data_IF_555637847527
#
_entry.id   IF_555637847527
#
_cell.length_a   1.000
_cell.length_b   1.000
_cell.length_c   1.000
_cell.angle_alpha   90.00
_cell.angle_beta   90.00
_cell.angle_gamma   90.00
#
_symmetry.space_group_name_H-M   'P 1'
#
loop_
_entity.id
_entity.type
_entity.pdbx_description
1 polymer ?
#
# COMPACT_ATOMS: atom_id res chain seq x y z
N UNK A 1 2.64 0.46 1.22
CA UNK A 1 3.30 2.03 1.64
C UNK A 1 4.23 2.16 1.98
N UNK A 2 4.50 1.08 2.93
CA UNK A 2 6.18 1.09 3.72
C UNK A 2 7.18 1.03 2.44
N UNK A 3 6.98 -0.09 1.33
CA UNK A 3 8.00 0.28 0.30
C UNK A 3 8.21 1.80 -0.86
N UNK A 4 7.52 2.84 0.00
CA UNK A 4 7.73 4.42 -0.27
C UNK A 4 8.67 4.86 0.82
N UNK A 5 9.79 5.04 0.59
CA UNK A 5 10.94 5.41 1.40
C UNK A 5 10.85 6.85 1.91
N UNK A 6 11.84 6.79 3.23
CA UNK A 6 11.54 8.59 3.45
C UNK A 6 12.65 9.63 2.65
N UNK A 7 12.20 10.53 2.45
CA UNK A 7 13.23 11.49 1.15
C UNK A 7 14.38 11.40 1.38
N UNK A 8 14.85 11.48 2.50
CA UNK A 8 16.25 10.80 3.25
C UNK A 8 17.32 9.58 3.73
N UNK A 9 15.72 8.51 3.72
CA UNK A 9 16.46 7.73 4.38
C UNK A 9 15.66 6.46 3.27
N UNK A 10 16.37 5.45 3.24
CA UNK A 10 15.68 4.53 2.42
C UNK A 10 14.94 2.82 3.28
N UNK A 11 14.71 3.50 4.64
CA UNK A 11 14.09 2.45 5.20
C UNK A 11 12.60 3.19 5.32
N UNK A 12 11.55 2.43 4.43
CA UNK A 12 10.09 2.80 4.19
C UNK A 12 9.37 2.40 5.73
N UNK A 13 9.70 1.88 6.50
CA UNK A 13 8.51 1.53 7.54
C UNK A 13 8.06 2.72 8.40
N UNK A 14 7.06 2.26 8.51
CA UNK A 14 6.24 3.14 9.51
C UNK A 14 5.99 3.22 10.74
N UNK A 15 6.87 4.30 11.73
CA UNK A 15 7.01 4.06 13.00
C UNK A 15 6.07 4.06 14.08
N UNK A 16 5.34 2.70 14.33
CA UNK A 16 4.34 2.20 15.30
C UNK A 16 4.76 2.00 16.80
N UNK A 17 6.06 1.56 16.82
CA UNK A 17 6.55 1.17 18.53
C UNK A 17 7.51 1.82 18.27
N UNK A 18 8.59 1.82 19.55
CA UNK A 18 9.55 2.52 20.19
C UNK A 18 10.61 0.94 20.31
N UNK A 19 11.71 1.03 19.98
CA UNK A 19 12.72 0.19 20.63
C UNK A 19 12.18 -0.81 21.97
N UNK A 20 11.70 -0.41 22.88
CA UNK A 20 10.85 -0.75 24.15
C UNK A 20 9.76 -1.34 23.68
N UNK A 21 9.05 -0.85 22.60
CA UNK A 21 7.56 -2.11 22.34
C UNK A 21 6.52 -0.92 22.56
N UNK A 22 6.68 0.11 23.14
CA UNK A 22 5.84 1.30 23.52
C UNK A 22 4.84 1.62 22.36
N UNK A 23 4.11 2.84 22.13
CA UNK A 23 3.16 3.37 20.98
C UNK A 23 4.24 4.36 20.89
N UNK A 24 4.55 4.41 19.53
CA UNK A 24 4.79 6.16 19.38
C UNK A 24 3.39 6.38 19.15
N UNK A 25 3.69 8.22 19.67
CA UNK A 25 1.97 9.13 19.53
C UNK A 25 2.58 10.25 18.69
N UNK A 26 1.82 10.24 17.55
CA UNK A 26 1.38 11.23 16.96
C UNK A 26 0.34 12.77 17.41
N UNK A 27 0.71 14.01 16.50
CA UNK A 27 0.10 15.06 17.10
C UNK A 27 -1.29 14.20 15.91
N UNK A 28 -1.07 14.17 14.84
CA UNK A 28 -1.69 14.38 13.59
C UNK A 28 -1.52 13.35 13.21
N UNK A 29 -2.55 12.23 12.42
CA UNK A 29 -2.77 10.92 11.95
C UNK A 29 -1.46 10.99 10.73
N UNK A 30 -1.66 12.37 9.68
CA UNK A 30 -0.75 12.43 8.67
C UNK A 30 0.84 12.84 9.17
N UNK A 31 1.29 12.52 10.54
CA UNK A 31 2.66 12.81 10.99
C UNK A 31 2.83 11.43 10.59
N UNK A 32 2.42 10.54 11.06
CA UNK A 32 3.19 9.00 10.56
C UNK A 32 3.62 8.96 8.97
N UNK A 33 3.08 9.68 8.48
CA UNK A 33 3.93 9.56 6.92
C UNK A 33 4.56 11.13 6.71
N UNK A 34 5.07 11.86 7.50
CA UNK A 34 5.78 12.93 7.40
C UNK A 34 7.08 12.23 6.47
N UNK A 35 7.73 13.49 5.31
CA UNK A 35 8.77 13.04 5.12
C UNK A 35 8.89 11.97 4.10
N UNK A 36 7.80 11.18 4.07
CA UNK A 36 7.56 9.90 2.84
C UNK A 36 8.05 10.43 1.66
N UNK A 37 8.17 9.02 0.66
CA UNK A 37 8.09 9.65 -0.91
C UNK A 37 7.51 10.33 -1.43
N UNK A 38 7.10 11.55 -2.10
CA UNK A 38 6.08 12.24 -2.59
C UNK A 38 5.03 11.36 -3.17
N UNK A 39 5.33 10.36 -3.92
CA UNK A 39 4.51 9.85 -4.95
C UNK A 39 3.52 8.65 -3.81
N UNK A 40 3.70 8.71 -2.61
CA UNK A 40 2.85 7.98 -1.50
C UNK A 40 1.74 8.66 -1.58
N UNK A 41 1.73 10.11 -1.32
CA UNK A 41 0.81 11.04 -1.03
C UNK A 41 -0.36 10.31 -2.56
N UNK A 42 0.79 10.69 -4.25
CA UNK A 42 -0.12 10.87 -5.48
C UNK A 42 -0.63 9.86 -5.70
N UNK A 43 -0.58 8.40 -4.92
CA UNK A 43 -0.90 6.79 -5.17
C UNK A 43 -2.03 6.76 -4.54
N UNK A 44 -1.82 6.63 -2.57
CA UNK A 44 -2.99 6.64 -2.10
C UNK A 44 -3.65 7.60 -0.99
N UNK A 45 -4.50 7.56 -0.63
CA UNK A 45 -4.87 8.41 0.30
C UNK A 45 -4.99 7.74 2.02
N UNK A 46 -4.07 8.42 2.72
CA UNK A 46 -3.96 7.65 4.07
C UNK A 46 -4.59 8.86 5.09
N UNK A 47 -4.45 8.34 6.43
CA UNK A 47 -5.11 9.43 7.57
C UNK A 47 -4.61 10.49 7.49
N UNK A 48 -5.47 11.37 7.18
CA UNK A 48 -5.27 12.90 7.69
C UNK A 48 -4.80 13.33 6.46
N UNK A 49 -5.01 13.00 5.31
CA UNK A 49 -4.82 13.25 4.06
C UNK A 49 -6.16 13.70 3.66
N UNK A 50 -6.02 15.34 2.89
CA UNK A 50 -6.96 15.75 2.23
C UNK A 50 -7.36 15.15 0.51
N UNK A 51 -9.05 15.23 0.08
CA UNK A 51 -9.17 14.64 -1.00
C UNK A 51 -10.57 15.43 -1.02
N UNK A 52 -10.60 15.98 -2.54
CA UNK A 52 -11.30 17.22 -3.03
C UNK A 52 -11.95 18.19 -1.76
N UNK A 53 -10.96 18.42 -1.50
CA UNK A 53 -10.90 19.60 -0.05
C UNK A 53 -11.63 19.22 1.13
N UNK A 54 -11.23 17.85 0.85
CA UNK A 54 -12.16 17.22 2.87
C UNK A 54 -11.10 16.83 3.32
N UNK A 55 -10.83 16.65 4.78
CA UNK A 55 -10.24 15.80 5.08
C UNK A 55 -11.01 14.39 5.34
N UNK A 56 -9.32 13.11 5.26
CA UNK A 56 -9.94 11.97 5.27
C UNK A 56 -9.64 11.35 6.42
N UNK A 57 -10.36 11.11 7.74
CA UNK A 57 -10.14 10.75 9.34
C UNK A 57 -9.79 9.55 8.91
N UNK A 58 -10.32 8.40 8.64
CA UNK A 58 -9.97 7.00 8.94
C UNK A 58 -9.81 6.63 10.00
N UNK A 59 -9.77 7.39 10.92
CA UNK A 59 -10.20 6.54 12.47
C UNK A 59 -10.84 5.28 12.54
N UNK A 60 -10.07 4.45 12.92
CA UNK A 60 -10.72 3.37 13.56
C UNK A 60 -11.14 2.64 14.42
N UNK A 61 -11.06 3.41 15.67
CA UNK A 61 -11.46 3.86 16.87
C UNK A 61 -10.89 4.29 17.84
N UNK A 62 -11.08 4.22 19.30
CA UNK A 62 -10.28 5.06 20.35
C UNK A 62 -9.07 4.02 20.84
N UNK A 63 -8.16 4.40 21.57
CA UNK A 63 -7.84 3.56 22.81
C UNK A 63 -7.59 4.49 23.63
N UNK A 64 -7.44 3.95 24.78
CA UNK A 64 -7.39 4.00 26.61
C UNK A 64 -6.42 3.65 27.47
N UNK A 65 -5.76 3.96 28.34
CA UNK A 65 -4.96 3.24 29.33
C UNK A 65 -5.96 2.89 30.55
N UNK A 66 -5.36 1.29 30.75
CA UNK A 66 -6.68 0.73 32.08
C UNK A 66 -6.02 0.05 32.58
N UNK A 67 -5.42 0.04 33.56
CA UNK A 67 -4.95 -1.05 34.70
C UNK A 67 -3.48 -1.64 34.02
N UNK A 68 -2.74 -0.38 33.52
CA UNK A 68 -1.00 -0.70 32.88
C UNK A 68 -2.14 -0.89 31.53
N UNK A 69 -2.83 -1.39 30.52
CA UNK A 69 -3.20 -1.82 29.28
C UNK A 69 -3.83 -0.94 28.32
N UNK A 70 -2.67 -0.76 27.07
CA UNK A 70 -4.05 0.30 26.60
C UNK A 70 -4.89 -1.09 25.76
N UNK A 71 -6.14 -0.16 26.32
CA UNK A 71 -7.57 -1.19 25.89
C UNK A 71 -7.87 -0.35 24.64
N UNK A 72 -8.89 -1.27 23.30
CA UNK A 72 -9.18 -0.40 22.29
C UNK A 72 -10.75 -0.43 22.42
N UNK A 73 -11.37 0.16 21.89
CA UNK A 73 -12.61 0.76 21.87
C UNK A 73 -13.11 0.77 20.26
N UNK A 74 -13.85 -0.09 19.68
CA UNK A 74 -14.27 0.40 18.12
C UNK A 74 -16.17 0.10 18.31
N UNK A 75 -16.30 0.48 17.44
CA UNK A 75 -17.91 0.52 16.92
C UNK A 75 -18.43 0.79 15.62
N UNK A 76 -19.20 0.71 14.78
CA UNK A 76 -19.79 1.09 13.72
C UNK A 76 -19.79 2.65 13.46
N UNK A 77 -19.18 2.55 11.99
CA UNK A 77 -18.72 3.62 11.26
C UNK A 77 -19.39 5.14 11.94
N UNK A 78 -19.37 6.03 12.47
CA UNK A 78 -19.82 7.32 12.95
C UNK A 78 -20.29 7.27 14.11
N UNK A 79 -20.37 6.37 14.56
CA UNK A 79 -20.51 6.22 16.17
C UNK A 79 -19.32 6.93 17.06
N UNK A 80 -20.11 7.92 18.37
CA UNK A 80 -19.38 8.64 19.26
C UNK A 80 -19.66 8.16 20.24
N UNK A 81 -18.98 8.65 21.63
CA UNK A 81 -19.07 7.89 22.95
C UNK A 81 -19.70 8.83 23.41
N UNK A 82 -19.88 8.89 24.56
CA UNK A 82 -20.89 9.46 26.07
C UNK A 82 -20.34 10.86 25.78
N UNK A 83 -19.24 11.57 25.24
CA UNK A 83 -18.78 12.68 25.33
C UNK A 83 -18.69 13.35 23.96
N UNK A 84 -19.36 12.45 23.09
CA UNK A 84 -19.62 13.12 22.12
C UNK A 84 -18.33 13.17 21.07
N UNK A 85 -17.19 11.65 21.44
CA UNK A 85 -15.92 11.96 20.92
C UNK A 85 -15.99 11.31 19.74
N UNK A 86 -15.34 10.81 18.51
CA UNK A 86 -15.87 10.13 17.54
C UNK A 86 -15.03 8.52 17.92
N UNK A 87 -16.11 7.47 17.66
CA UNK A 87 -14.97 6.26 17.98
C UNK A 87 -14.46 6.17 16.77
N UNK A 88 -15.66 5.25 15.69
CA UNK A 88 -15.00 5.18 14.66
C UNK A 88 -15.62 5.69 13.49
N UNK A 89 -14.41 6.29 12.43
CA UNK A 89 -15.28 7.32 11.54
C UNK A 89 -16.23 6.89 10.16
N UNK A 90 -16.73 7.13 9.55
CA UNK A 90 -17.55 6.71 8.44
C UNK A 90 -16.47 6.40 7.71
N UNK A 91 -15.44 6.90 7.17
CA UNK A 91 -14.71 6.10 6.18
C UNK A 91 -13.08 5.29 7.22
N UNK A 92 -13.36 4.95 8.14
CA UNK A 92 -12.09 4.14 8.71
C UNK A 92 -12.61 2.74 8.70
N UNK A 93 -11.22 1.81 9.10
CA UNK A 93 -10.93 0.81 8.87
C UNK A 93 -11.88 0.26 9.62
N UNK A 94 -12.57 -0.94 9.35
CA UNK A 94 -13.23 -2.34 10.58
C UNK A 94 -12.81 -3.80 10.41
N UNK A 95 -12.86 -4.51 11.04
CA UNK A 95 -12.48 -5.66 10.74
C UNK A 95 -13.60 -6.35 10.67
N UNK A 96 -14.83 -6.25 10.08
CA UNK A 96 -15.85 -6.74 10.13
C UNK A 96 -16.46 -7.04 8.50
N UNK A 97 -17.26 -8.04 8.45
CA UNK A 97 -18.11 -8.01 6.79
C UNK A 97 -18.74 -7.00 6.41
N UNK A 98 -19.13 -6.01 6.90
CA UNK A 98 -20.13 -4.47 6.36
C UNK A 98 -19.23 -4.18 4.76
N UNK A 99 -20.29 -4.16 4.07
CA UNK A 99 -19.56 -4.00 2.66
C UNK A 99 -19.83 -1.85 2.67
N UNK A 100 -18.92 -1.43 1.67
CA UNK A 100 -18.64 -0.39 1.59
C UNK A 100 -17.60 0.31 2.52
N UNK A 101 -17.19 -0.39 3.35
CA UNK A 101 -16.30 0.41 4.86
C UNK A 101 -14.86 -0.30 4.50
N UNK A 102 -14.16 0.99 4.39
CA UNK A 102 -12.87 0.39 4.75
C UNK A 102 -12.48 -0.77 5.34
N UNK A 103 -11.05 -1.15 4.96
CA UNK A 103 -10.40 -2.61 5.70
C UNK A 103 -9.38 -2.60 5.68
N UNK A 104 -8.84 -1.59 5.15
CA UNK A 104 -7.30 -1.57 4.81
C UNK A 104 -6.10 -0.30 6.33
N UNK A 105 -6.81 0.65 5.93
CA UNK A 105 -6.47 2.19 6.70
C UNK A 105 -6.63 3.04 5.34
N UNK A 106 -6.18 2.53 3.99
CA UNK A 106 -6.18 3.34 2.95
C UNK A 106 -6.77 3.09 1.80
N UNK A 107 -7.11 4.31 1.33
CA UNK A 107 -7.64 4.32 -0.39
C UNK A 107 -6.73 4.66 -1.21
N UNK A 108 -7.39 4.25 -2.78
CA UNK A 108 -6.35 4.98 -3.52
C UNK A 108 -6.75 6.53 -3.75
N UNK A 109 -5.70 6.75 -4.40
CA UNK A 109 -5.75 8.44 -4.65
C UNK A 109 -4.95 8.51 -6.17
N UNK A 110 -4.38 7.41 -6.90
CA UNK A 110 -3.82 7.68 -7.84
C UNK A 110 -5.31 6.82 -9.29
N UNK A 111 -5.06 8.22 -9.74
CA UNK A 111 -6.41 8.30 -11.81
C UNK A 111 -8.06 8.49 -10.74
N UNK A 112 -7.51 9.04 -9.51
CA UNK A 112 -8.80 9.69 -8.66
C UNK A 112 -9.66 11.18 -9.23
N UNK A 113 -10.29 11.60 -10.28
CA UNK A 113 -10.48 12.85 -10.67
C UNK A 113 -10.78 14.33 -9.05
N UNK A 114 -10.41 14.74 -8.66
CA UNK A 114 -10.42 15.45 -7.71
C UNK A 114 -11.43 16.60 -7.73
N UNK A 115 -11.90 16.71 -8.67
CA UNK A 115 -12.47 17.66 -9.66
C UNK A 115 -13.98 17.70 -8.91
N UNK A 116 -14.58 19.11 -8.42
CA UNK A 116 -15.39 18.82 -7.97
C UNK A 116 -16.75 18.17 -8.36
N UNK A 117 -17.82 17.48 -8.06
CA UNK A 117 -18.79 16.81 -8.17
C UNK A 117 -18.62 15.59 -9.44
N UNK A 118 -17.12 15.57 -9.49
CA UNK A 118 -16.79 14.48 -10.71
C UNK A 118 -17.25 13.47 -10.14
N UNK A 119 -17.89 12.77 -10.43
CA UNK A 119 -18.35 10.97 -10.57
C UNK A 119 -19.60 11.29 -9.80
N UNK A 120 -20.28 11.82 -9.50
CA UNK A 120 -21.60 12.37 -9.27
C UNK A 120 -22.72 11.71 -10.02
N UNK A 121 -23.81 11.21 -9.56
CA UNK A 121 -24.98 11.24 -10.55
C UNK A 121 -25.04 12.02 -11.26
N UNK A 122 -25.14 12.05 -12.84
CA UNK A 122 -25.48 12.65 -13.88
C UNK A 122 -24.23 13.71 -14.39
N UNK A 123 -23.02 12.97 -13.94
CA UNK A 123 -21.79 13.59 -14.22
C UNK A 123 -20.38 12.69 -13.88
N UNK A 124 -20.30 12.57 -15.23
CA UNK A 124 -18.88 11.26 -15.30
C UNK A 124 -18.01 11.50 -14.95
N UNK A 125 -16.98 10.85 -15.06
CA UNK A 125 -15.38 11.77 -14.40
C UNK A 125 -14.61 10.62 -15.61
N UNK A 126 -13.40 11.64 -16.10
CA UNK A 126 -12.57 11.24 -17.18
C UNK A 126 -11.28 11.17 -16.98
N UNK A 127 -10.52 10.32 -16.42
CA UNK A 127 -9.53 9.88 -16.29
C UNK A 127 -8.96 9.11 -16.75
N UNK A 128 -7.12 9.59 -17.65
CA UNK A 128 -6.64 8.83 -18.46
C UNK A 128 -5.70 7.75 -17.84
N UNK A 129 -5.98 6.52 -18.09
CA UNK A 129 -5.30 5.27 -18.00
C UNK A 129 -3.99 5.40 -18.87
N UNK A 130 -2.71 4.90 -18.24
CA UNK A 130 -1.55 5.25 -19.21
C UNK A 130 -1.98 3.40 -19.49
N UNK A 131 -1.36 3.21 -20.64
CA UNK A 131 -0.73 1.99 -21.13
C UNK A 131 0.71 1.55 -20.97
N UNK A 132 1.11 2.81 -21.85
CA UNK A 132 2.60 2.95 -21.22
C UNK A 132 3.32 4.54 -21.30
N UNK A 133 4.20 4.47 -20.50
CA UNK A 133 4.65 6.57 -20.47
C UNK A 133 6.45 6.01 -20.26
N UNK A 134 6.71 7.60 -20.11
CA UNK A 134 8.01 7.53 -20.93
C UNK A 134 9.21 7.14 -19.55
N UNK A 135 8.57 6.59 -17.91
CA UNK A 135 9.13 6.15 -17.06
C UNK A 135 9.29 4.51 -17.22
N UNK A 136 8.33 3.94 -17.89
CA UNK A 136 8.69 3.24 -18.55
C UNK A 136 9.77 2.61 -19.07
N UNK A 137 9.59 3.33 -20.28
CA UNK A 137 10.83 3.03 -21.00
C UNK A 137 12.29 3.44 -20.32
N UNK A 138 12.35 4.38 -19.56
CA UNK A 138 13.53 4.71 -18.47
C UNK A 138 13.84 3.14 -17.95
N UNK A 139 12.83 2.76 -16.62
CA UNK A 139 12.56 1.86 -16.54
C UNK A 139 13.37 0.40 -17.26
N UNK A 140 12.90 0.20 -18.27
CA UNK A 140 13.44 -0.72 -19.30
C UNK A 140 14.73 -0.69 -19.51
N UNK A 141 15.08 0.28 -20.30
CA UNK A 141 16.51 0.70 -19.49
C UNK A 141 17.62 0.05 -18.77
N UNK A 142 16.60 1.00 -17.59
CA UNK A 142 18.23 0.83 -16.68
C UNK A 142 17.87 -0.85 -16.16
N UNK A 143 17.01 -1.80 -16.04
CA UNK A 143 16.95 -2.78 -15.98
C UNK A 143 17.44 -3.77 -17.09
N UNK A 144 17.63 -3.23 -18.23
CA UNK A 144 18.26 -3.89 -19.49
C UNK A 144 19.55 -3.79 -19.02
N UNK A 145 20.15 -2.84 -19.08
CA UNK A 145 21.39 -2.12 -18.51
C UNK A 145 21.90 -3.12 -17.66
N UNK A 146 21.53 -3.18 -16.75
CA UNK A 146 21.97 -3.68 -15.17
C UNK A 146 22.47 -5.82 -15.61
N UNK A 147 21.08 -5.79 -16.29
CA UNK A 147 21.31 -7.29 -16.64
C UNK A 147 22.63 -7.59 -17.61
N UNK A 148 22.92 -6.76 -18.55
CA UNK A 148 23.74 -6.42 -19.27
C UNK A 148 25.72 -5.92 -18.99
N UNK A 149 25.26 -5.92 -17.39
CA UNK A 149 26.45 -5.86 -16.60
C UNK A 149 26.98 -4.54 -16.73
N UNK A 150 26.17 -3.41 -17.09
CA UNK A 150 26.34 -1.69 -17.51
C UNK A 150 25.78 -0.92 -15.88
N UNK A 151 26.06 -1.14 -14.74
CA UNK A 151 25.98 -0.52 -13.51
C UNK A 151 25.71 0.94 -13.26
N UNK A 152 27.12 1.63 -14.29
CA UNK A 152 27.08 3.01 -14.07
C UNK A 152 25.58 3.51 -15.31
N UNK A 153 24.92 2.82 -15.88
CA UNK A 153 24.08 3.54 -16.95
C UNK A 153 22.83 3.37 -16.31
N UNK A 154 22.43 1.81 -15.78
CA UNK A 154 21.43 1.63 -14.84
C UNK A 154 21.29 2.92 -13.65
N UNK A 155 22.01 2.98 -12.80
CA UNK A 155 21.93 4.07 -12.08
C UNK A 155 21.87 5.29 -12.56
N UNK A 156 22.24 6.04 -13.57
CA UNK A 156 21.86 7.09 -13.91
C UNK A 156 20.12 7.19 -14.51
N UNK A 157 20.08 5.95 -15.43
CA UNK A 157 18.19 5.58 -15.37
C UNK A 157 17.56 5.28 -14.36
N UNK A 158 17.92 5.03 -13.14
CA UNK A 158 17.14 4.83 -12.06
C UNK A 158 17.23 5.97 -11.25
N UNK A 159 18.37 6.73 -11.33
CA UNK A 159 18.38 8.11 -10.95
C UNK A 159 17.88 9.00 -11.05
N UNK A 160 16.90 9.16 -12.83
CA UNK A 160 16.47 10.05 -13.04
C UNK A 160 14.80 10.05 -12.88
N UNK A 161 14.39 8.77 -12.66
CA UNK A 161 12.83 8.42 -11.66
C UNK A 161 12.94 9.23 -9.99
N UNK A 162 14.21 8.78 -9.47
CA UNK A 162 14.38 9.01 -8.32
C UNK A 162 14.23 10.74 -8.21
N UNK A 163 15.59 11.02 -8.64
CA UNK A 163 15.27 12.48 -8.84
C UNK A 163 13.46 13.11 -8.99
N UNK A 164 12.99 12.84 -9.90
CA UNK A 164 11.90 13.30 -10.42
C UNK A 164 10.83 13.25 -9.77
N UNK A 165 11.05 11.87 -8.56
CA UNK A 165 10.46 12.01 -7.43
C UNK A 165 10.70 12.40 -6.05
N UNK A 166 11.64 13.00 -6.40
CA UNK A 166 12.25 13.90 -5.08
C UNK A 166 12.60 13.24 -3.88
N UNK A 167 12.95 11.85 -4.00
CA UNK A 167 13.90 11.26 -3.05
C UNK A 167 15.45 11.51 -3.35
N UNK A 168 16.11 10.94 -2.30
CA UNK A 168 17.61 10.57 -2.41
C UNK A 168 18.05 9.75 -3.67
N UNK A 169 18.94 9.91 -4.17
CA UNK A 169 19.75 8.94 -5.31
C UNK A 169 20.04 8.18 -4.87
N UNK A 170 20.85 6.94 -5.55
CA UNK A 170 20.97 5.74 -5.01
C UNK A 170 22.77 5.92 -5.61
N UNK A 171 23.66 5.53 -4.95
CA UNK A 171 25.20 5.11 -4.81
C UNK A 171 25.30 4.36 -5.75
N UNK A 172 24.78 3.28 -5.45
CA UNK A 172 24.87 2.05 -5.96
C UNK A 172 23.59 1.34 -6.48
N UNK A 173 23.35 0.35 -7.90
CA UNK A 173 22.08 0.10 -8.20
C UNK A 173 22.35 -1.51 -7.56
N UNK A 174 21.16 -2.17 -7.01
CA UNK A 174 20.89 -4.02 -7.00
C UNK A 174 19.91 -3.94 -7.97
N UNK A 175 19.44 -4.92 -8.07
CA UNK A 175 18.40 -5.88 -8.74
C UNK A 175 17.17 -5.17 -7.71
N UNK A 176 17.48 -5.78 -6.48
CA UNK A 176 16.27 -5.60 -5.69
C UNK A 176 15.60 -3.84 -5.71
N UNK A 177 16.91 -3.13 -6.02
CA UNK A 177 16.46 -1.25 -6.49
C UNK A 177 15.67 -1.41 -7.54
N UNK A 178 16.22 -2.18 -8.42
CA UNK A 178 15.28 -2.00 -9.30
C UNK A 178 13.46 -2.24 -9.22
N UNK A 179 13.43 -3.63 -8.59
CA UNK A 179 12.25 -3.78 -8.16
C UNK A 179 11.01 -3.52 -7.16
N UNK A 180 12.32 -2.95 -6.23
CA UNK A 180 11.39 -1.61 -5.56
C UNK A 180 10.71 -0.70 -6.28
N UNK A 181 11.69 0.08 -7.06
CA UNK A 181 11.90 1.64 -8.18
C UNK A 181 10.55 1.53 -8.70
N UNK A 182 10.43 0.23 -9.56
CA UNK A 182 9.00 -0.40 -10.36
C UNK A 182 8.10 -0.60 -9.35
N UNK A 183 7.96 -1.04 -8.44
CA UNK A 183 6.67 -1.31 -7.40
C UNK A 183 6.14 -0.23 -6.64
N UNK A 184 7.02 1.13 -7.30
CA UNK A 184 6.42 2.31 -6.19
C UNK A 184 6.16 3.12 -7.38
N UNK A 185 6.82 3.23 -8.69
CA UNK A 185 6.65 3.74 -9.63
C UNK A 185 5.32 3.48 -10.03
N UNK A 186 5.08 2.16 -10.56
CA UNK A 186 3.93 1.57 -11.05
C UNK A 186 3.01 1.15 -10.15
N UNK A 187 2.55 0.94 -8.77
CA UNK A 187 2.05 0.93 -8.01
C UNK A 187 0.37 1.42 -8.34
N UNK A 188 -0.49 0.48 -8.82
CA UNK A 188 -1.66 0.59 -9.42
C UNK A 188 -1.69 0.55 -10.93
N UNK A 189 -0.91 0.49 -11.57
CA UNK A 189 -0.79 0.51 -13.01
C UNK A 189 -0.42 -0.72 -13.88
N UNK A 190 -0.88 -2.00 -13.30
CA UNK A 190 -0.88 -3.67 -13.40
C UNK A 190 0.46 -4.17 -14.11
N UNK A 191 1.27 -3.34 -13.33
CA UNK A 191 3.12 -3.92 -13.34
C UNK A 191 3.45 -5.08 -12.34
N UNK A 192 2.95 -4.79 -11.10
CA UNK A 192 2.98 -6.05 -10.22
C UNK A 192 3.51 -7.07 -10.63
N UNK A 193 2.37 -7.74 -10.73
CA UNK A 193 2.36 -8.98 -11.00
C UNK A 193 2.57 -10.02 -12.20
N UNK A 194 2.97 -9.07 -13.05
CA UNK A 194 3.72 -9.33 -14.36
C UNK A 194 5.43 -9.32 -14.50
N UNK A 195 5.97 -8.15 -13.45
CA UNK A 195 7.11 -8.30 -13.34
C UNK A 195 7.51 -9.13 -12.35
N UNK A 196 6.62 -9.64 -10.75
CA UNK A 196 7.07 -10.52 -10.68
C UNK A 196 7.12 -11.82 -10.76
N UNK A 197 6.40 -12.08 -12.17
CA UNK A 197 6.33 -13.17 -12.88
C UNK A 197 7.88 -13.49 -13.93
N UNK A 198 7.91 -12.56 -14.68
CA UNK A 198 8.89 -12.52 -15.50
C UNK A 198 10.41 -12.70 -14.90
N UNK A 199 10.65 -11.99 -13.51
CA UNK A 199 11.37 -12.53 -12.91
C UNK A 199 11.58 -13.45 -11.84
N UNK A 200 10.62 -14.46 -11.96
CA UNK A 200 10.55 -15.94 -11.06
C UNK A 200 10.37 -15.79 -9.56
N UNK A 201 9.76 -14.14 -9.58
CA UNK A 201 9.91 -14.17 -8.13
C UNK A 201 8.35 -14.45 -7.18
N UNK A 202 7.59 -14.68 -7.72
CA UNK A 202 6.18 -14.02 -7.75
C UNK A 202 5.57 -15.46 -6.70
N UNK A 203 6.28 -16.81 -6.78
CA UNK A 203 6.22 -17.65 -5.93
C UNK A 203 7.17 -17.83 -4.86
N UNK A 204 8.45 -17.16 -4.82
CA UNK A 204 8.99 -16.39 -3.10
C UNK A 204 8.40 -15.45 -2.53
N UNK A 205 8.06 -14.39 -3.43
CA UNK A 205 7.38 -13.71 -2.40
C UNK A 205 5.88 -13.88 -1.95
N UNK A 206 4.97 -14.50 -2.89
CA UNK A 206 3.28 -15.08 -2.23
C UNK A 206 3.86 -17.10 -2.02
N UNK A 207 4.87 -16.97 -1.07
CA UNK A 207 5.12 -18.20 -0.77
C UNK A 207 4.05 -18.93 0.01
N UNK A 208 2.71 -18.44 0.86
CA UNK A 208 1.76 -19.04 1.08
C UNK A 208 2.23 -19.37 2.81
N UNK A 209 3.10 -18.49 3.49
CA UNK A 209 3.58 -18.67 4.87
C UNK A 209 3.20 -17.93 5.73
N UNK A 210 2.16 -18.08 6.67
CA UNK A 210 1.70 -17.29 7.90
C UNK A 210 2.55 -16.41 8.05
N UNK A 211 1.97 -14.92 8.60
CA UNK A 211 2.61 -14.02 9.05
C UNK A 211 4.13 -13.56 8.15
N UNK A 212 4.27 -14.06 6.93
CA UNK A 212 5.20 -13.55 6.00
C UNK A 212 4.76 -11.87 5.40
N UNK A 213 5.88 -10.76 5.94
CA UNK A 213 5.68 -9.77 5.69
C UNK A 213 5.32 -9.60 3.92
N UNK A 214 5.81 -10.26 3.00
CA UNK A 214 5.23 -9.98 1.96
C UNK A 214 4.26 -11.00 0.67
N UNK A 215 4.24 -12.10 1.62
CA UNK A 215 2.82 -13.03 1.27
C UNK A 215 1.65 -12.55 2.20
N UNK A 216 1.60 -11.99 3.39
CA UNK A 216 0.51 -11.65 4.46
C UNK A 216 0.10 -10.27 3.59
N UNK A 217 -1.28 -10.07 3.70
CA UNK A 217 -2.10 -8.27 3.03
C UNK A 217 -1.67 -7.96 4.96
N UNK A 218 -1.22 -6.73 5.11
CA UNK A 218 -1.37 -6.42 6.23
C UNK A 218 -1.93 -4.78 5.58
N UNK A 219 -2.48 -4.29 6.99
CA UNK A 219 -3.78 -2.84 6.80
C UNK A 219 -2.88 -2.54 8.58
N UNK A 220 -2.99 -0.83 8.19
CA UNK A 220 -2.48 -0.08 9.20
C UNK A 220 -3.62 0.78 9.66
N UNK A 221 -4.00 0.63 10.93
CA UNK A 221 -5.24 1.36 12.04
C UNK A 221 -5.04 2.39 12.51
N UNK A 222 -5.11 3.61 12.02
CA UNK A 222 -5.49 4.88 13.19
C UNK A 222 -6.30 4.81 14.22
N UNK A 223 -5.55 4.84 15.79
CA UNK A 223 -7.06 5.39 16.53
C UNK A 223 -6.40 6.48 17.17
N UNK A 224 -7.48 6.95 17.80
CA UNK A 224 -7.16 8.43 18.77
C UNK A 224 -7.22 7.72 19.74
N UNK A 225 -6.40 8.58 20.69
CA UNK A 225 -6.25 8.15 22.10
C UNK A 225 -7.26 9.14 22.88
N UNK A 226 -7.80 8.37 23.37
CA UNK A 226 -8.95 9.25 24.24
C UNK A 226 -8.94 8.40 25.74
N UNK A 227 -8.12 9.33 26.47
CA UNK A 227 -7.51 9.14 27.94
C UNK A 227 -7.78 10.19 28.64
N UNK A 228 -8.20 11.03 29.40
CA UNK A 228 -8.76 12.21 29.47
C UNK A 228 -7.51 12.36 31.17
N UNK A 229 -6.81 12.89 31.22
CA UNK A 229 -5.88 12.63 32.54
C UNK A 229 -4.55 12.36 31.83
N UNK A 230 -4.38 11.62 30.55
CA UNK A 230 -3.10 10.93 30.25
C UNK A 230 -2.30 12.23 29.22
N UNK A 231 -0.96 11.98 29.30
CA UNK A 231 -0.20 13.45 29.03
C UNK A 231 -0.53 12.83 27.08
N UNK A 232 -0.75 11.99 26.84
CA UNK A 232 -1.29 11.74 25.47
C UNK A 232 -2.54 11.29 24.69
N UNK A 233 -3.04 12.23 25.40
CA UNK A 233 -4.78 12.27 25.38
C UNK A 233 -4.27 13.00 23.85
N UNK A 234 -6.01 12.70 23.18
CA UNK A 234 -5.90 13.63 21.74
C UNK A 234 -4.98 13.12 20.22
N UNK A 235 -3.62 12.59 21.23
CA UNK A 235 -2.71 12.19 20.39
C UNK A 235 -2.93 10.89 19.11
N UNK A 236 -2.27 10.45 18.28
CA UNK A 236 -3.01 9.50 17.40
C UNK A 236 -1.75 8.19 17.17
N UNK A 237 -2.05 7.11 17.59
CA UNK A 237 -1.21 5.75 17.36
C UNK A 237 -1.80 4.71 16.36
N UNK A 238 -0.98 3.62 15.92
CA UNK A 238 -1.51 3.14 15.11
C UNK A 238 -0.91 1.34 15.51
N UNK A 239 -1.73 0.63 15.02
CA UNK A 239 -1.71 -0.84 14.85
C UNK A 239 -1.67 -1.67 13.81
N UNK A 240 -0.74 -2.11 13.12
CA UNK A 240 -0.48 -2.92 12.00
C UNK A 240 -1.02 -4.37 11.96
N UNK A 241 -1.99 -4.90 11.54
CA UNK A 241 -2.76 -5.87 11.61
C UNK A 241 -2.70 -6.55 10.25
N UNK A 242 -2.93 -8.18 10.43
CA UNK A 242 -3.21 -9.16 9.37
C UNK A 242 -4.49 -8.63 8.80
N UNK A 243 -4.62 -7.92 7.16
CA UNK A 243 -6.26 -8.08 6.53
C UNK A 243 -7.53 -9.00 6.85
N UNK A 244 -8.18 -8.59 7.47
CA UNK A 244 -9.47 -9.50 7.78
C UNK A 244 -10.07 -10.14 6.71
N UNK A 245 -10.36 -9.39 5.51
CA UNK A 245 -10.53 -9.79 4.24
C UNK A 245 -10.08 -10.69 3.29
N UNK A 246 -8.34 -10.80 4.07
CA UNK A 246 -7.58 -11.59 2.82
C UNK A 246 -6.31 -12.04 4.48
N UNK A 247 -7.02 -13.14 5.39
CA UNK A 247 -6.56 -13.46 6.26
C UNK A 247 -5.51 -14.31 6.25
N UNK A 248 -5.72 -14.64 5.03
CA UNK A 248 -4.63 -16.08 4.80
C UNK A 248 -3.20 -15.23 3.79
N UNK A 249 -1.93 -15.44 4.13
CA UNK A 249 -1.02 -15.12 2.85
C UNK A 249 -1.57 -15.92 1.54
N UNK A 250 -1.05 -15.10 0.36
CA UNK A 250 -0.94 -15.21 -1.07
C UNK A 250 -0.41 -16.15 -1.04
N UNK A 251 -0.46 -17.82 -1.48
CA UNK A 251 -0.03 -18.37 -2.10
C UNK A 251 0.25 -18.38 -4.04
N UNK A 252 1.51 -18.29 -4.20
CA UNK A 252 1.46 -18.68 -5.33
C UNK A 252 2.57 -20.28 -6.00
N UNK A 253 2.10 -20.23 -6.82
CA UNK A 253 2.50 -22.19 -7.31
C UNK A 253 3.32 -21.77 -8.78
N UNK A 254 4.49 -22.77 -9.15
CA UNK A 254 5.19 -22.70 -10.29
C UNK A 254 3.45 -23.27 -11.31
N UNK A 255 2.71 -23.69 -11.20
CA UNK A 255 1.26 -23.73 -12.01
C UNK A 255 0.83 -22.34 -12.76
N UNK A 256 1.28 -21.29 -11.71
CA UNK A 256 0.47 -19.80 -12.05
C UNK A 256 1.13 -19.14 -12.51
N UNK A 257 2.73 -19.62 -12.99
CA UNK A 257 3.63 -18.85 -13.73
C UNK A 257 2.53 -18.69 -15.27
N UNK A 258 1.97 -19.80 -15.72
CA UNK A 258 1.10 -19.79 -17.10
C UNK A 258 -0.21 -19.38 -16.75
N UNK A 259 -1.25 -19.01 -18.01
CA UNK A 259 -2.35 -18.91 -17.86
C UNK A 259 -3.59 -20.47 -18.11
N UNK A 260 -4.30 -20.53 -17.48
CA UNK A 260 -4.78 -22.04 -18.06
C UNK A 260 -5.50 -22.00 -19.66
N UNK A 261 -5.17 -23.06 -20.12
CA UNK A 261 -6.27 -23.20 -21.83
C UNK A 261 -7.32 -23.76 -21.50
N UNK A 262 -8.41 -22.98 -21.87
CA UNK A 262 -9.73 -23.84 -22.00
C UNK A 262 -9.99 -25.00 -22.43
N UNK A 263 -10.16 -25.85 -21.54
CA UNK A 263 -10.76 -27.07 -22.30
C UNK A 263 -11.57 -27.65 -23.18
N UNK A 264 -12.10 -26.96 -23.06
CA UNK A 264 -12.95 -27.08 -24.93
C UNK A 264 -11.84 -26.39 -26.23
N UNK A 265 -11.27 -25.68 -25.31
CA UNK A 265 -9.81 -25.08 -27.08
C UNK A 265 -8.72 -26.63 -27.03
N UNK A 266 -8.77 -27.71 -25.88
CA UNK A 266 -8.00 -28.25 -25.99
C UNK A 266 -8.71 -29.40 -26.93
N UNK A 267 -9.80 -30.11 -26.72
CA UNK A 267 -10.94 -30.55 -26.93
C UNK A 267 -11.18 -30.72 -28.94
N UNK A 268 -11.33 -29.14 -29.25
CA UNK A 268 -11.29 -29.07 -30.00
C UNK A 268 -10.33 -29.23 -31.33
N UNK A 269 -8.96 -29.01 -30.77
CA UNK A 269 -7.74 -28.90 -31.26
C UNK A 269 -6.83 -29.62 -30.85
N UNK A 270 -6.77 -31.07 -31.40
CA UNK A 270 -5.52 -32.15 -30.77
C UNK A 270 -3.94 -31.32 -30.77
N UNK A 271 -3.72 -30.18 -31.15
CA UNK A 271 -2.38 -29.86 -31.08
C UNK A 271 -2.39 -28.80 -30.17
N UNK A 272 -3.23 -28.33 -29.25
CA UNK A 272 -2.79 -27.24 -28.34
C UNK A 272 -2.69 -28.24 -27.19
N UNK A 273 -1.88 -28.70 -26.76
CA UNK A 273 -1.06 -29.15 -25.09
C UNK A 273 -1.43 -27.99 -23.86
N UNK A 274 -1.84 -28.86 -22.76
CA UNK A 274 -1.68 -28.31 -21.78
C UNK A 274 -0.36 -27.40 -21.27
N UNK A 275 -0.40 -26.29 -20.81
CA UNK A 275 1.27 -25.66 -20.30
C UNK A 275 1.73 -26.27 -18.98
N UNK A 276 2.85 -26.57 -18.50
CA UNK A 276 3.45 -27.13 -17.64
C UNK A 276 2.24 -26.97 -16.32
N UNK A 277 2.32 -27.88 -15.19
CA UNK A 277 1.69 -28.20 -14.10
C UNK A 277 0.44 -27.96 -14.53
N UNK A 278 -0.52 -28.33 -15.27
CA UNK A 278 -2.05 -28.07 -15.29
C UNK A 278 -2.49 -29.70 -16.22
#
# INVERSE_FOLDING_TARGET
VEDYEYINNRNGEIKIRDAQGNYIFYDKPEDAFANKDPRLWGTVIYPGSVFKGMPVVLQAGQKYFDGDVWKLLTSEPGKRDENDVLITSVNGPTTTNVQYVNKTGFFFRKFLDETPSASTRGRRSEMWFPRFRFAEAVMIAAEAAYELDQPAKALDYLNRIRNRAGIQPLEVVTFEDIVRERRVEFAFEDHRYWDLKRWRLADQVWNGVQNDPQAQQWALFPYLVNDPGNPNNGKWVFDKLATHMSPYPRKFEMRNYYNFIDQGWINNNPKIVKNPYQ
#
